data_IF_938526671039
#
_entry.id   IF_938526671039
#
_cell.length_a   1.000
_cell.length_b   1.000
_cell.length_c   1.000
_cell.angle_alpha   90.00
_cell.angle_beta   90.00
_cell.angle_gamma   90.00
#
_symmetry.space_group_name_H-M   'P 1'
#
loop_
_entity.id
_entity.type
_entity.pdbx_description
1 polymer ?
#
# COMPACT_ATOMS: atom_id res chain seq x y z
N UNK A 1 19.95 6.36 -2.85
CA UNK A 1 18.72 5.93 -3.97
C UNK A 1 17.84 5.86 -3.71
N UNK A 2 16.79 6.87 -4.51
CA UNK A 2 15.34 7.15 -3.52
C UNK A 2 14.83 6.20 -4.55
N UNK A 3 14.86 4.39 -3.83
CA UNK A 3 14.01 3.74 -4.10
C UNK A 3 12.42 3.38 -3.98
N UNK A 4 11.26 3.52 -4.51
CA UNK A 4 10.01 3.63 -4.25
C UNK A 4 9.57 2.22 -4.49
N UNK A 5 8.98 1.66 -3.82
CA UNK A 5 7.92 -0.04 -3.70
C UNK A 5 6.29 0.33 -3.41
N UNK A 6 6.20 -0.32 -4.26
CA UNK A 6 4.77 -0.70 -4.44
C UNK A 6 4.17 -0.91 -3.03
N UNK A 7 3.30 -0.51 -2.55
CA UNK A 7 2.84 -1.28 -1.07
C UNK A 7 1.94 -1.55 -1.33
N UNK A 8 0.40 -1.01 -2.21
CA UNK A 8 -0.84 -1.56 -2.12
C UNK A 8 -1.45 -0.86 -4.00
N UNK A 9 -2.24 -1.85 -4.55
CA UNK A 9 -3.00 -1.18 -5.53
C UNK A 9 -4.56 -0.72 -5.31
N UNK A 10 -4.92 -0.13 -5.88
CA UNK A 10 -6.20 0.33 -5.71
C UNK A 10 -7.26 0.38 -6.77
N UNK A 11 -8.48 -0.13 -7.08
CA UNK A 11 -9.51 0.18 -8.00
C UNK A 11 -10.34 1.48 -7.91
N UNK A 12 -10.50 1.52 -6.86
CA UNK A 12 -11.15 3.08 -6.64
C UNK A 12 -10.07 4.20 -6.31
N UNK A 13 -10.06 5.22 -7.04
CA UNK A 13 -9.37 6.71 -6.89
C UNK A 13 -9.37 7.08 -5.22
N UNK A 14 -11.16 7.22 -5.25
CA UNK A 14 -11.46 7.39 -3.90
C UNK A 14 -11.05 7.10 -2.77
N UNK A 15 -10.60 5.53 -2.62
CA UNK A 15 -9.81 5.01 -1.58
C UNK A 15 -8.34 5.37 -1.93
N UNK A 16 -7.69 5.39 -2.76
CA UNK A 16 -6.78 5.62 -3.19
C UNK A 16 -5.81 7.18 -2.56
N UNK A 17 -6.98 7.96 -2.61
CA UNK A 17 -6.74 8.96 -1.95
C UNK A 17 -6.44 9.26 -0.78
N UNK A 18 -7.61 8.80 -0.11
CA UNK A 18 -7.78 8.60 1.80
C UNK A 18 -6.56 7.92 2.00
N UNK A 19 -6.43 6.90 1.76
CA UNK A 19 -5.17 6.10 2.14
C UNK A 19 -4.21 6.86 1.97
N UNK A 20 -3.75 7.62 0.88
CA UNK A 20 -2.76 8.27 0.73
C UNK A 20 -2.59 9.46 1.73
N UNK A 21 -3.69 10.21 1.99
CA UNK A 21 -3.53 11.50 2.66
C UNK A 21 -3.79 11.35 4.58
N UNK A 22 -3.86 10.00 4.79
CA UNK A 22 -3.98 9.25 5.98
C UNK A 22 -2.42 8.69 5.92
N UNK A 23 -1.51 8.42 5.10
CA UNK A 23 -0.22 8.19 5.66
C UNK A 23 1.09 9.64 5.55
N UNK A 24 0.81 10.11 4.99
CA UNK A 24 0.92 11.49 4.29
C UNK A 24 1.07 12.63 5.72
N UNK A 25 0.02 12.29 6.29
CA UNK A 25 -0.17 12.47 7.98
C UNK A 25 0.64 11.97 8.94
N UNK A 26 1.42 10.91 8.54
CA UNK A 26 2.28 10.55 9.28
C UNK A 26 3.57 10.59 8.84
N UNK A 27 3.95 11.71 7.97
CA UNK A 27 5.22 11.93 7.20
C UNK A 27 6.08 10.90 6.27
N UNK A 28 5.18 10.01 5.95
CA UNK A 28 5.78 9.08 4.95
C UNK A 28 5.22 9.58 3.66
N UNK A 29 5.99 9.83 2.72
CA UNK A 29 6.14 10.10 1.52
C UNK A 29 5.81 9.04 0.44
N UNK A 30 4.53 9.49 -0.06
CA UNK A 30 3.76 8.42 -0.76
C UNK A 30 3.71 8.99 -2.32
N UNK A 31 3.83 8.16 -3.65
CA UNK A 31 3.51 8.13 -4.89
C UNK A 31 2.65 7.92 -5.52
N UNK A 32 1.63 8.32 -5.91
CA UNK A 32 0.73 7.92 -6.61
C UNK A 32 1.17 6.88 -8.44
N UNK A 33 1.71 5.81 -8.69
CA UNK A 33 1.40 5.33 -9.98
C UNK A 33 0.27 4.81 -10.77
N UNK A 34 -0.05 5.31 -12.34
CA UNK A 34 -1.15 5.09 -12.28
C UNK A 34 -2.25 5.54 -12.33
N UNK A 35 -2.18 7.03 -11.56
CA UNK A 35 -2.90 7.72 -11.02
C UNK A 35 -4.14 8.21 -12.15
N UNK A 36 -4.06 7.80 -13.88
CA UNK A 36 -5.05 8.30 -14.61
C UNK A 36 -5.44 6.88 -14.78
N UNK A 37 -6.71 6.61 -14.51
CA UNK A 37 -7.49 5.47 -15.04
C UNK A 37 -7.92 5.83 -16.54
N UNK A 38 -7.61 5.16 -17.67
CA UNK A 38 -8.28 5.32 -18.81
C UNK A 38 -9.44 6.24 -18.97
N UNK A 39 -9.99 7.39 -19.79
CA UNK A 39 -10.64 8.34 -19.65
C UNK A 39 -12.15 7.63 -19.93
N UNK A 40 -11.91 6.48 -20.31
CA UNK A 40 -12.97 5.50 -20.78
C UNK A 40 -14.13 4.35 -19.74
N UNK A 41 -13.58 6.01 -18.98
CA UNK A 41 -13.88 4.87 -17.21
C UNK A 41 -13.89 3.48 -17.15
N UNK A 42 -13.60 2.09 -17.60
CA UNK A 42 -12.90 0.69 -17.48
C UNK A 42 -11.98 0.52 -16.21
N UNK A 43 -12.52 0.77 -15.10
CA UNK A 43 -11.52 0.42 -13.44
C UNK A 43 -10.72 -0.89 -14.07
N UNK A 44 -9.71 -1.17 -13.65
CA UNK A 44 -8.45 -2.05 -13.44
C UNK A 44 -8.20 -2.66 -14.80
N UNK A 45 -7.94 -1.81 -16.01
CA UNK A 45 -7.33 -2.84 -17.48
C UNK A 45 -5.86 -2.82 -16.51
N UNK A 46 -4.89 -2.32 -15.61
CA UNK A 46 -3.55 -2.30 -15.37
C UNK A 46 -3.20 -2.42 -13.86
N UNK A 47 -4.51 -3.33 -13.24
CA UNK A 47 -4.52 -3.64 -11.50
C UNK A 47 -4.30 -2.13 -10.78
N UNK A 48 -5.11 -1.09 -11.36
CA UNK A 48 -5.78 0.04 -10.74
C UNK A 48 -4.28 0.92 -10.34
N UNK A 49 -4.48 2.09 -9.23
CA UNK A 49 -3.34 3.13 -9.36
C UNK A 49 -3.13 2.11 -8.17
N UNK A 50 -1.61 2.60 -8.10
CA UNK A 50 -0.42 2.06 -7.51
C UNK A 50 0.14 2.88 -6.34
N UNK A 51 -0.14 2.62 -5.09
CA UNK A 51 0.40 3.45 -3.83
C UNK A 51 2.03 2.91 -3.39
N UNK A 52 3.03 3.65 -3.83
CA UNK A 52 4.50 3.78 -3.57
C UNK A 52 4.49 4.40 -2.35
N UNK A 53 5.24 3.94 -1.99
CA UNK A 53 6.30 4.81 -0.66
C UNK A 53 7.67 4.70 -0.23
N UNK A 54 8.87 5.68 -0.01
CA UNK A 54 9.78 5.19 0.05
C UNK A 54 10.20 3.57 0.65
N UNK A 55 11.33 2.87 0.56
CA UNK A 55 11.65 1.50 0.57
C UNK A 55 12.02 1.60 2.19
N UNK A 56 12.43 2.70 2.60
CA UNK A 56 13.08 2.82 3.96
C UNK A 56 11.89 2.74 5.24
N UNK A 57 10.54 3.82 4.49
CA UNK A 57 9.28 3.94 4.97
C UNK A 57 8.53 2.71 4.99
N UNK A 58 8.78 1.82 4.13
CA UNK A 58 7.75 0.57 3.68
C UNK A 58 7.01 -0.24 4.73
N UNK A 59 8.19 -0.50 5.71
CA UNK A 59 7.79 -1.41 6.87
C UNK A 59 6.38 -0.64 7.86
N UNK A 60 7.35 0.83 8.04
CA UNK A 60 6.88 1.90 9.07
C UNK A 60 4.52 2.35 8.25
N UNK A 61 4.38 2.21 7.42
CA UNK A 61 3.28 2.34 6.45
C UNK A 61 2.37 1.03 6.55
N UNK A 62 3.64 -0.16 6.13
CA UNK A 62 2.53 -1.01 6.07
C UNK A 62 1.53 -1.11 7.84
N UNK A 63 2.78 -0.95 8.73
CA UNK A 63 2.58 -1.21 10.09
C UNK A 63 0.99 -0.37 10.48
N UNK A 64 1.00 1.19 10.25
CA UNK A 64 0.02 2.12 9.75
C UNK A 64 -1.16 1.94 9.13
N UNK A 65 -1.15 1.55 7.83
CA UNK A 65 -2.18 0.91 7.49
C UNK A 65 -3.10 -0.29 7.92
N UNK A 66 -2.21 -1.59 8.52
CA UNK A 66 -2.73 -2.30 8.92
C UNK A 66 -3.46 -2.11 10.80
N UNK A 67 -3.14 -0.83 11.28
CA UNK A 67 -3.40 -0.61 12.30
C UNK A 67 -4.67 0.10 12.36
N UNK A 68 -4.94 1.11 11.12
CA UNK A 68 -5.85 1.26 10.97
C UNK A 68 -7.20 0.40 10.23
N UNK A 69 -6.83 -0.35 10.07
CA UNK A 69 -7.41 -1.53 9.26
C UNK A 69 -7.93 -1.13 7.65
N UNK A 70 -7.02 -0.49 7.28
CA UNK A 70 -6.84 0.00 5.60
C UNK A 70 -6.40 -1.23 4.94
N UNK A 71 -5.30 -2.54 5.67
CA UNK A 71 -5.00 -3.55 5.16
C UNK A 71 -5.34 -4.68 6.09
N UNK A 72 -5.62 -5.70 5.44
CA UNK A 72 -6.20 -7.51 6.03
C UNK A 72 -5.35 -8.05 5.32
N UNK A 73 -5.04 -9.17 5.84
CA UNK A 73 -4.19 -10.37 5.73
C UNK A 73 -4.80 -10.74 4.31
N UNK A 74 -5.62 -10.71 4.07
CA UNK A 74 -6.22 -11.11 2.84
C UNK A 74 -5.58 -10.98 1.72
N UNK A 75 -6.06 -9.73 1.95
CA UNK A 75 -5.51 -8.61 0.93
C UNK A 75 -4.27 -8.84 0.39
N UNK A 76 -3.23 -9.59 0.96
CA UNK A 76 -1.86 -10.65 0.39
C UNK A 76 -2.41 -11.53 -0.68
N UNK A 77 -1.82 -11.28 -2.04
CA UNK A 77 -1.34 -12.65 -2.54
C UNK A 77 0.17 -13.79 -1.80
N UNK A 78 -0.14 -14.92 -2.00
CA UNK A 78 0.19 -16.02 -1.64
C UNK A 78 2.01 -15.40 -2.28
N UNK A 79 2.15 -14.66 -2.13
CA UNK A 79 3.65 -14.20 -3.16
C UNK A 79 4.94 -14.00 -1.55
N UNK A 80 6.65 -13.83 -1.77
CA UNK A 80 7.67 -13.07 -1.15
C UNK A 80 6.80 -12.20 -0.42
N UNK A 81 6.12 -11.50 -0.59
CA UNK A 81 5.50 -10.61 0.46
C UNK A 81 5.04 -11.03 1.48
N UNK A 82 4.15 -12.17 1.32
CA UNK A 82 3.37 -13.31 2.69
C UNK A 82 4.31 -13.18 3.57
N UNK A 83 5.40 -13.99 2.96
CA UNK A 83 6.50 -14.16 3.65
C UNK A 83 7.48 -13.04 4.56
N UNK A 84 7.61 -12.63 4.34
CA UNK A 84 8.08 -11.00 4.93
C UNK A 84 7.30 -10.60 5.90
N UNK A 85 5.97 -10.30 5.55
CA UNK A 85 5.21 -9.90 6.04
C UNK A 85 4.01 -11.04 7.86
N UNK A 86 4.62 -12.31 7.49
CA UNK A 86 4.31 -13.14 8.61
C UNK A 86 5.42 -13.11 9.04
N UNK A 87 6.15 -12.57 8.83
CA UNK A 87 7.52 -12.37 9.84
C UNK A 87 7.21 -11.24 10.57
N UNK A 88 7.03 -9.89 10.01
CA UNK A 88 6.27 -9.17 10.91
C UNK A 88 5.15 -8.72 11.26
N UNK A 89 4.15 -9.95 11.06
CA UNK A 89 3.63 -10.44 12.28
C UNK A 89 3.13 -11.29 13.06
N UNK A 90 4.73 -12.14 12.56
CA UNK A 90 4.88 -12.71 13.95
C UNK A 90 5.72 -12.28 14.87
N UNK A 91 6.81 -10.93 14.57
CA UNK A 91 7.36 -10.42 15.53
C UNK A 91 6.27 -9.84 16.14
N UNK A 92 5.11 -8.88 16.08
CA UNK A 92 4.08 -8.76 16.43
C UNK A 92 3.39 -9.48 17.51
N UNK A 93 2.94 -10.48 17.16
CA UNK A 93 2.17 -11.52 17.76
C UNK A 93 3.56 -12.47 18.93
N UNK A 94 4.26 -12.03 19.27
CA UNK A 94 5.56 -12.12 20.51
C UNK A 94 5.65 -11.24 21.78
N UNK A 95 4.99 -10.30 21.34
CA UNK A 95 4.99 -8.89 22.40
C UNK A 95 4.31 -8.41 23.06
#
# INVERSE_FOLDING_TARGET
MDEFVTIRSFSSSMDFEMVKSYLESYEIECFGRDEITNRVYITNVNGGVKLEVRKEQAEEAMKLLFDAGYLKVEDFEPSTEMKWMEKVLNFFRKK
#
